data_IF_321649073938
#
_entry.id   IF_321649073938
#
_cell.length_a   1.000
_cell.length_b   1.000
_cell.length_c   1.000
_cell.angle_alpha   90.00
_cell.angle_beta   90.00
_cell.angle_gamma   90.00
#
_symmetry.space_group_name_H-M   'P 1'
#
loop_
_entity.id
_entity.type
_entity.pdbx_description
1 polymer ?
#
# COMPACT_ATOMS: atom_id res chain seq x y z
N UNK A 1 19.43 22.38 -7.70
CA UNK A 1 17.80 23.27 -7.47
C UNK A 1 17.26 22.59 -6.54
N UNK A 2 16.82 22.84 -4.86
CA UNK A 2 16.38 22.24 -4.04
C UNK A 2 14.77 22.06 -4.34
N UNK A 3 14.15 21.42 -4.76
CA UNK A 3 12.55 20.99 -4.31
C UNK A 3 12.97 20.19 -3.18
N UNK A 4 12.23 20.57 -1.67
CA UNK A 4 11.34 20.14 -1.28
C UNK A 4 10.88 19.07 -1.39
N UNK A 5 11.00 18.11 0.02
CA UNK A 5 11.03 17.83 1.49
C UNK A 5 9.60 18.03 1.61
N UNK A 6 8.57 17.85 0.74
CA UNK A 6 7.31 17.86 1.51
C UNK A 6 5.78 16.56 0.70
N UNK A 7 6.35 15.93 0.44
CA UNK A 7 5.78 14.41 -0.24
C UNK A 7 5.91 13.22 0.94
N UNK A 8 6.17 13.32 2.38
CA UNK A 8 5.50 12.44 3.28
C UNK A 8 4.20 12.96 3.63
N UNK A 9 3.52 13.33 2.44
CA UNK A 9 1.84 13.74 3.13
C UNK A 9 0.84 13.03 2.18
N UNK A 10 0.23 11.80 3.03
CA UNK A 10 -0.85 11.28 2.23
C UNK A 10 -1.39 10.01 3.34
N UNK A 11 -1.41 10.35 4.72
CA UNK A 11 -2.80 9.51 5.30
C UNK A 11 -3.07 10.03 6.90
N UNK A 12 -3.19 11.58 6.74
CA UNK A 12 -3.75 11.80 7.67
C UNK A 12 -5.07 12.96 7.48
N UNK A 13 -6.06 12.86 6.79
CA UNK A 13 -6.74 13.92 6.35
C UNK A 13 -6.51 14.83 5.17
N UNK A 14 -7.00 14.37 4.55
CA UNK A 14 -6.98 15.08 2.57
C UNK A 14 -8.32 14.63 1.73
N UNK A 15 -9.24 13.89 2.40
CA UNK A 15 -10.57 13.93 1.60
C UNK A 15 -10.71 15.54 1.09
N UNK A 16 -10.71 16.04 -0.03
CA UNK A 16 -11.62 16.66 -1.30
C UNK A 16 -10.48 17.80 -2.26
N UNK A 17 -10.77 17.19 -3.41
CA UNK A 17 -10.34 18.20 -4.62
C UNK A 17 -9.78 17.53 -5.94
N UNK A 18 -10.59 16.69 -6.57
CA UNK A 18 -9.78 16.46 -7.90
C UNK A 18 -10.39 16.67 -9.02
N UNK A 19 -9.65 17.29 -9.85
CA UNK A 19 -10.46 17.90 -11.62
C UNK A 19 -9.73 17.03 -12.68
N UNK A 20 -10.58 16.97 -13.21
CA UNK A 20 -10.44 15.72 -13.93
C UNK A 20 -9.46 15.80 -15.39
N UNK A 21 -9.06 14.92 -15.90
CA UNK A 21 -8.12 14.85 -17.04
C UNK A 21 -8.53 13.62 -18.01
N UNK A 22 -8.49 13.42 -19.26
CA UNK A 22 -8.73 12.04 -19.78
C UNK A 22 -7.44 11.47 -20.48
N UNK A 23 -7.11 10.60 -20.70
CA UNK A 23 -6.01 10.25 -21.40
C UNK A 23 -6.51 8.90 -21.88
N UNK A 24 -6.44 8.30 -23.45
CA UNK A 24 -7.04 7.17 -24.43
C UNK A 24 -5.64 5.94 -24.46
N UNK A 25 -5.84 4.64 -24.25
CA UNK A 25 -5.28 3.60 -23.95
C UNK A 25 -5.78 2.80 -25.09
N UNK A 26 -4.10 2.23 -25.77
CA UNK A 26 -4.37 0.84 -26.55
C UNK A 26 -3.97 -0.42 -26.10
N UNK A 27 -4.64 -1.65 -25.90
CA UNK A 27 -4.69 -2.81 -25.65
C UNK A 27 -3.36 -3.77 -25.97
N UNK A 28 -2.89 -4.57 -24.59
CA UNK A 28 -1.58 -5.44 -24.81
C UNK A 28 -2.54 -6.71 -24.12
N UNK A 29 -1.90 -7.90 -24.74
CA UNK A 29 -2.89 -9.15 -24.45
C UNK A 29 -2.47 -9.58 -23.51
N UNK A 30 -3.06 -10.10 -22.34
CA UNK A 30 -2.58 -11.25 -20.58
C UNK A 30 -2.83 -12.21 -21.23
N UNK A 31 -1.42 -12.54 -20.20
CA UNK A 31 -0.87 -14.34 -20.46
C UNK A 31 -1.78 -14.93 -19.23
N UNK A 32 -2.29 -16.12 -19.28
CA UNK A 32 -3.40 -16.62 -18.30
C UNK A 32 -2.44 -17.71 -17.34
N UNK A 33 -3.18 -16.95 -16.09
CA UNK A 33 -2.42 -17.32 -14.56
C UNK A 33 -3.86 -18.33 -13.98
N UNK A 34 -3.05 -19.60 -13.77
CA UNK A 34 -3.71 -20.51 -12.97
C UNK A 34 -3.35 -20.54 -11.68
N UNK A 35 -4.96 -19.72 -10.55
CA UNK A 35 -4.31 -19.39 -8.96
C UNK A 35 -4.39 -21.21 -8.33
N UNK A 36 -4.56 -22.48 -9.01
CA UNK A 36 -4.05 -23.54 -8.34
C UNK A 36 -2.78 -23.52 -7.94
N UNK A 37 -2.07 -23.02 -9.23
CA UNK A 37 -0.49 -23.41 -9.19
C UNK A 37 0.34 -22.59 -8.34
N UNK A 38 -0.17 -22.19 -7.19
CA UNK A 38 0.42 -21.01 -5.81
C UNK A 38 0.96 -22.60 -4.59
N UNK A 39 1.85 -22.27 -4.34
CA UNK A 39 2.34 -22.95 -3.00
C UNK A 39 2.14 -22.73 -1.84
N UNK A 40 2.70 -23.62 -0.70
CA UNK A 40 2.44 -23.32 0.78
C UNK A 40 2.47 -21.91 0.78
N UNK A 41 3.93 -21.50 0.18
CA UNK A 41 4.63 -19.84 0.23
C UNK A 41 3.41 -18.60 -0.16
N UNK A 42 1.99 -19.02 -0.59
CA UNK A 42 1.48 -17.86 -0.74
C UNK A 42 1.71 -17.27 -2.17
N UNK A 43 2.70 -17.62 -3.01
CA UNK A 43 2.82 -17.38 -4.17
C UNK A 43 3.22 -18.30 -4.86
N UNK A 44 3.09 -18.09 -6.46
CA UNK A 44 3.59 -19.20 -7.17
C UNK A 44 5.33 -18.52 -8.13
N UNK A 45 5.18 -19.31 -8.86
CA UNK A 45 6.76 -19.29 -9.75
C UNK A 45 7.44 -17.66 -9.98
N UNK A 46 8.38 -17.96 -9.95
CA UNK A 46 9.04 -16.33 -10.53
C UNK A 46 8.89 -16.21 -12.18
N UNK A 47 8.19 -14.75 -12.57
CA UNK A 47 7.95 -15.00 -14.15
C UNK A 47 9.09 -13.90 -14.08
N UNK A 48 9.96 -13.72 -15.54
CA UNK A 48 10.63 -13.54 -15.89
C UNK A 48 10.09 -12.67 -17.01
N UNK A 49 9.45 -11.38 -17.38
CA UNK A 49 9.19 -10.64 -18.49
C UNK A 49 9.93 -10.70 -19.68
N UNK A 50 9.48 -11.20 -21.03
CA UNK A 50 10.41 -11.28 -22.49
C UNK A 50 10.71 -9.57 -22.48
N UNK A 51 11.92 -9.34 -22.98
CA UNK A 51 12.91 -7.93 -22.96
C UNK A 51 12.06 -7.26 -23.72
N UNK A 52 11.44 -7.77 -24.83
CA UNK A 52 10.28 -6.91 -25.13
C UNK A 52 8.71 -6.37 -25.09
N UNK A 53 8.50 -7.31 -23.47
CA UNK A 53 7.18 -7.04 -23.07
C UNK A 53 7.42 -5.44 -22.21
N UNK A 54 6.01 -4.71 -22.55
CA UNK A 54 6.27 -3.11 -21.88
C UNK A 54 6.77 -3.08 -20.02
N UNK A 55 6.19 -4.26 -19.37
CA UNK A 55 6.71 -4.93 -18.37
C UNK A 55 8.09 -5.39 -17.70
N UNK A 56 8.72 -5.59 -19.05
CA UNK A 56 10.15 -5.73 -19.16
C UNK A 56 11.27 -4.54 -17.75
N UNK A 57 10.46 -3.82 -18.12
CA UNK A 57 11.24 -2.29 -17.14
C UNK A 57 10.27 -2.54 -15.66
N UNK A 58 9.65 -3.49 -15.36
CA UNK A 58 8.96 -3.72 -14.15
C UNK A 58 9.78 -4.71 -13.19
N UNK A 59 10.58 -5.35 -14.07
CA UNK A 59 11.54 -6.55 -13.28
C UNK A 59 10.67 -7.73 -13.02
N UNK A 60 11.23 -9.11 -12.57
CA UNK A 60 10.88 -10.07 -12.30
C UNK A 60 9.26 -9.76 -11.55
N UNK A 61 8.33 -11.23 -11.60
CA UNK A 61 7.22 -10.87 -10.92
C UNK A 61 6.89 -12.51 -10.45
N UNK A 62 6.24 -12.25 -9.58
CA UNK A 62 5.25 -13.77 -8.87
C UNK A 62 4.04 -13.73 -9.06
N UNK A 63 2.94 -14.04 -8.75
CA UNK A 63 1.28 -14.29 -8.84
C UNK A 63 0.86 -14.59 -7.23
N UNK A 64 0.67 -13.67 -6.77
CA UNK A 64 -0.48 -14.17 -5.12
C UNK A 64 -1.47 -15.21 -5.81
N UNK A 65 -1.69 -15.90 -4.66
CA UNK A 65 -2.97 -16.58 -4.91
C UNK A 65 -4.21 -15.61 -5.24
N UNK A 66 -4.52 -14.58 -4.76
CA UNK A 66 -5.60 -13.74 -5.46
C UNK A 66 -5.36 -13.13 -6.70
N UNK A 67 -4.33 -13.50 -7.26
CA UNK A 67 -4.01 -13.62 -9.05
C UNK A 67 -3.35 -12.01 -9.54
N UNK A 68 -2.55 -11.35 -8.13
CA UNK A 68 -2.08 -10.45 -8.16
C UNK A 68 -0.50 -10.42 -8.99
N UNK A 69 0.10 -9.57 -9.81
CA UNK A 69 1.38 -9.37 -9.33
C UNK A 69 1.84 -8.77 -9.25
N UNK A 70 3.04 -9.30 -7.97
CA UNK A 70 4.13 -8.92 -6.88
C UNK A 70 5.53 -9.22 -7.59
N UNK A 71 6.34 -7.52 -7.55
CA UNK A 71 7.22 -7.33 -7.78
C UNK A 71 8.12 -6.96 -6.77
N UNK A 72 9.00 -7.59 -6.70
CA UNK A 72 10.16 -7.40 -5.19
C UNK A 72 11.34 -8.11 -5.33
N UNK A 73 12.44 -7.78 -4.77
CA UNK A 73 13.58 -8.89 -4.50
C UNK A 73 13.40 -9.45 -3.21
N UNK A 74 13.25 -11.06 -3.10
CA UNK A 74 13.88 -11.51 -2.14
C UNK A 74 14.99 -11.73 -1.43
N UNK A 75 15.75 -11.01 -1.34
CA UNK A 75 16.86 -10.60 -1.09
C UNK A 75 16.77 -9.19 -0.12
N UNK A 76 15.06 -8.42 -0.35
CA UNK A 76 15.25 -6.93 0.43
C UNK A 76 14.35 -7.32 1.08
N UNK A 77 13.21 -8.06 0.60
CA UNK A 77 11.61 -7.93 1.22
C UNK A 77 11.39 -9.63 1.19
N UNK A 78 10.69 -10.17 2.42
CA UNK A 78 10.62 -11.21 2.48
C UNK A 78 8.98 -11.42 1.63
N UNK A 79 8.46 -12.45 1.28
CA UNK A 79 7.27 -12.84 0.62
C UNK A 79 6.01 -12.70 1.57
N UNK A 80 6.23 -12.58 3.23
CA UNK A 80 4.80 -12.43 3.94
C UNK A 80 4.89 -11.11 4.48
N UNK A 81 5.75 -9.95 3.70
CA UNK A 81 5.36 -8.81 4.44
C UNK A 81 4.66 -8.46 2.68
N UNK A 82 5.23 -8.86 1.34
CA UNK A 82 4.46 -8.24 0.51
C UNK A 82 3.15 -8.52 0.38
N UNK A 83 2.50 -9.90 1.04
CA UNK A 83 1.19 -10.83 1.17
C UNK A 83 0.67 -10.10 2.37
N UNK A 84 1.05 -8.97 2.88
CA UNK A 84 0.65 -8.34 4.73
C UNK A 84 0.26 -7.11 3.66
N UNK A 85 0.87 -6.64 2.68
CA UNK A 85 0.67 -5.51 2.45
C UNK A 85 -0.75 -5.35 1.19
N UNK A 86 -0.44 -6.59 -0.03
CA UNK A 86 -1.73 -7.11 -0.54
C UNK A 86 -2.85 -7.42 0.27
N UNK A 87 -2.96 -7.67 1.16
CA UNK A 87 -4.06 -7.97 2.45
C UNK A 87 -4.25 -6.60 2.81
N UNK A 88 -3.68 -5.92 3.15
CA UNK A 88 -3.96 -5.20 3.66
C UNK A 88 -4.61 -3.52 2.81
N UNK A 89 -4.14 -3.21 1.63
CA UNK A 89 -4.89 -2.70 0.48
C UNK A 89 -6.03 -3.24 -0.35
N UNK A 90 -6.34 -4.24 -0.40
CA UNK A 90 -7.18 -5.20 -0.69
C UNK A 90 -8.61 -4.89 0.43
N UNK A 91 -8.52 -4.78 1.57
CA UNK A 91 -9.05 -4.07 2.52
C UNK A 91 -9.95 -3.08 2.01
N UNK A 92 -9.29 -1.94 1.22
CA UNK A 92 -10.12 -1.04 0.70
C UNK A 92 -11.20 -1.19 -0.38
N UNK A 93 -10.55 -2.16 -1.43
CA UNK A 93 -11.80 -2.29 -2.55
C UNK A 93 -12.81 -3.37 -2.08
N UNK A 94 -12.51 -4.22 -0.69
CA UNK A 94 -13.90 -5.08 0.16
C UNK A 94 -14.07 -4.58 0.70
N UNK A 95 -13.80 -3.30 2.00
CA UNK A 95 -14.68 -2.44 2.24
C UNK A 95 -14.42 -3.18 3.85
N UNK A 96 -13.44 -4.04 3.94
CA UNK A 96 -13.33 -5.16 5.19
C UNK A 96 -12.52 -4.53 6.33
N UNK A 97 -13.18 -3.58 7.14
CA UNK A 97 -12.43 -2.74 7.66
C UNK A 97 -11.68 -4.23 9.25
N UNK A 98 -12.32 -5.19 9.63
CA UNK A 98 -11.97 -5.67 10.61
C UNK A 98 -10.70 -6.39 10.16
N UNK A 99 -10.61 -6.90 9.06
CA UNK A 99 -9.05 -7.58 8.58
C UNK A 99 -8.53 -5.57 7.79
N UNK A 100 -8.86 -4.95 7.95
CA UNK A 100 -7.93 -3.80 7.73
C UNK A 100 -7.31 -3.25 9.32
N UNK A 101 -8.16 -3.25 10.43
CA UNK A 101 -7.49 -2.89 11.85
C UNK A 101 -6.45 -3.99 12.31
N UNK A 102 -6.68 -5.63 11.61
CA UNK A 102 -5.56 -6.62 12.11
C UNK A 102 -4.36 -6.40 11.31
N UNK A 103 -4.39 -5.77 10.25
CA UNK A 103 -3.35 -5.59 9.60
C UNK A 103 -2.35 -4.32 10.19
N UNK A 104 -3.27 -3.54 11.09
CA UNK A 104 -2.55 -2.09 12.09
C UNK A 104 -1.56 -2.41 12.83
N UNK A 105 -0.52 -1.91 12.93
CA UNK A 105 0.11 -2.33 14.51
C UNK A 105 -0.53 -1.78 15.59
N UNK A 106 -0.79 -2.50 16.35
CA UNK A 106 -1.93 -1.98 17.94
C UNK A 106 -1.79 -1.19 18.26
N UNK A 107 -0.84 -0.67 18.77
CA UNK A 107 -0.96 0.94 19.95
C UNK A 107 -1.14 1.88 19.09
N UNK A 108 -0.72 2.03 17.34
CA UNK A 108 -1.10 2.96 16.09
C UNK A 108 -2.81 2.70 15.80
N UNK A 109 -3.34 1.78 15.80
CA UNK A 109 -4.65 1.73 15.70
C UNK A 109 -5.61 2.38 17.22
N UNK A 110 -5.18 2.12 17.86
CA UNK A 110 -5.30 2.22 19.80
C UNK A 110 -5.43 3.93 19.48
N UNK A 111 -3.57 4.74 19.04
CA UNK A 111 -3.59 6.11 18.95
C UNK A 111 -4.71 6.55 18.01
N UNK A 112 -4.67 6.20 16.75
CA UNK A 112 -5.51 6.62 16.02
C UNK A 112 -6.96 6.85 16.09
N UNK A 113 -7.61 5.84 16.95
CA UNK A 113 -8.73 5.92 17.48
C UNK A 113 -8.76 7.21 18.60
N UNK A 114 -8.31 7.32 19.18
CA UNK A 114 -7.78 8.50 20.23
C UNK A 114 -8.07 9.24 19.70
N UNK A 115 -7.22 9.68 18.64
CA UNK A 115 -7.15 10.58 18.16
C UNK A 115 -8.27 11.57 16.96
N UNK A 116 -9.03 10.36 16.42
CA UNK A 116 -9.86 11.03 15.79
C UNK A 116 -11.02 11.44 16.37
N UNK A 117 -11.63 10.56 17.50
CA UNK A 117 -12.24 10.45 18.34
C UNK A 117 -12.38 12.08 18.95
N UNK A 118 -11.11 12.75 19.59
CA UNK A 118 -11.00 13.94 19.95
C UNK A 118 -10.90 15.23 19.11
N UNK A 119 -10.95 14.96 18.00
CA UNK A 119 -10.08 16.13 16.92
C UNK A 119 -11.15 15.88 15.81
N UNK A 120 -11.95 14.48 15.50
CA UNK A 120 -12.54 15.04 14.66
C UNK A 120 -14.20 14.55 14.73
N UNK A 121 -14.38 13.76 15.72
CA UNK A 121 -15.47 13.53 16.39
C UNK A 121 -16.08 11.89 15.87
N UNK A 122 -15.35 11.66 15.34
CA UNK A 122 -15.96 9.88 14.73
C UNK A 122 -14.58 9.04 15.12
N UNK A 123 -14.88 7.66 14.70
CA UNK A 123 -14.34 6.38 15.06
C UNK A 123 -13.22 5.68 14.00
N UNK A 124 -12.61 5.20 14.12
CA UNK A 124 -11.36 4.46 13.54
C UNK A 124 -12.11 4.02 11.65
N UNK A 125 -13.77 3.02 12.46
CA UNK A 125 -14.21 2.47 11.21
C UNK A 125 -14.69 3.89 10.33
N UNK A 126 -15.45 5.04 10.78
CA UNK A 126 -15.71 6.00 10.20
C UNK A 126 -14.79 6.66 9.17
N UNK A 127 -13.59 7.42 9.71
CA UNK A 127 -11.99 6.92 8.70
C UNK A 127 -12.00 6.07 7.83
N UNK A 128 -12.10 5.01 7.92
CA UNK A 128 -11.71 3.81 6.84
C UNK A 128 -13.07 3.88 5.82
N UNK A 129 -14.52 4.35 6.14
CA UNK A 129 -15.07 4.23 5.50
C UNK A 129 -15.48 5.53 4.60
N UNK A 130 -14.84 6.41 5.04
CA UNK A 130 -14.23 7.47 4.29
C UNK A 130 -13.24 7.70 3.58
N UNK A 131 -12.31 6.97 3.60
CA UNK A 131 -11.31 6.47 2.88
C UNK A 131 -11.36 5.77 1.44
N UNK A 132 -12.38 4.93 1.79
CA UNK A 132 -13.19 3.61 0.56
C UNK A 132 -13.56 4.61 0.23
N UNK A 133 -14.56 5.49 0.41
CA UNK A 133 -15.64 6.45 -0.61
C UNK A 133 -14.78 7.28 -1.39
N UNK A 134 -13.72 8.02 -0.66
CA UNK A 134 -12.51 8.55 -1.25
C UNK A 134 -12.24 7.88 -2.63
N UNK A 135 -11.56 6.92 -2.36
CA UNK A 135 -10.81 6.25 -2.64
C UNK A 135 -11.68 5.43 -4.26
N UNK A 136 -12.72 4.98 -3.93
CA UNK A 136 -13.65 5.09 -5.13
C UNK A 136 -14.36 6.19 -5.78
N UNK A 137 -14.40 7.12 -5.19
CA UNK A 137 -14.61 8.14 -6.65
C UNK A 137 -13.31 8.47 -6.91
N UNK A 138 -12.19 8.14 -6.34
CA UNK A 138 -11.00 8.80 -7.03
C UNK A 138 -10.77 7.81 -8.19
N UNK A 139 -10.96 6.63 -7.70
CA UNK A 139 -10.55 5.96 -9.12
C UNK A 139 -11.77 5.77 -10.52
N UNK A 140 -12.79 6.71 -10.33
CA UNK A 140 -14.14 6.93 -11.05
C UNK A 140 -14.84 5.01 -10.90
N UNK A 141 -15.11 4.77 -9.28
CA UNK A 141 -15.78 3.51 -9.52
C UNK A 141 -14.93 2.58 -8.78
N UNK A 142 -15.96 1.23 -8.28
CA UNK A 142 -15.11 0.36 -7.51
C UNK A 142 -14.17 -0.30 -8.43
N UNK A 143 -13.10 -1.02 -7.62
CA UNK A 143 -11.93 -0.93 -7.97
C UNK A 143 -11.32 -2.76 -7.82
N UNK A 144 -10.26 -3.16 -8.50
CA UNK A 144 -9.41 -3.99 -7.99
C UNK A 144 -8.21 -3.71 -7.86
N UNK A 145 -6.91 -4.66 -7.39
CA UNK A 145 -5.52 -4.32 -7.17
C UNK A 145 -5.44 -5.09 -7.98
N UNK A 146 -4.36 -4.65 -9.41
CA UNK A 146 -3.65 -5.98 -10.32
C UNK A 146 -2.19 -6.07 -10.03
N UNK A 147 -1.39 -4.73 -9.55
CA UNK A 147 -0.25 -5.10 -9.31
C UNK A 147 0.13 -4.23 -7.86
N UNK A 148 1.12 -5.25 -7.42
CA UNK A 148 2.20 -4.63 -5.83
C UNK A 148 3.58 -4.42 -6.39
N UNK A 149 4.05 -3.52 -6.60
CA UNK A 149 5.83 -3.51 -6.91
C UNK A 149 6.14 -2.68 -5.37
N UNK A 150 7.04 -3.44 -4.75
CA UNK A 150 8.25 -3.27 -4.09
C UNK A 150 9.46 -2.53 -4.06
N UNK A 151 9.96 -1.60 -3.59
CA UNK A 151 11.45 -1.42 -3.99
C UNK A 151 12.06 -0.78 -2.49
N UNK A 152 13.37 -0.69 -2.87
CA UNK A 152 14.28 -0.11 -1.44
C UNK A 152 14.22 1.32 -2.08
N UNK A 153 13.72 2.41 -0.88
CA UNK A 153 13.89 3.86 -1.83
C UNK A 153 15.20 4.29 -1.34
N UNK A 154 15.09 5.27 -2.18
CA UNK A 154 16.48 6.38 -2.17
C UNK A 154 17.13 6.83 -1.04
N UNK A 155 15.70 7.11 0.07
CA UNK A 155 16.00 8.09 1.29
C UNK A 155 15.56 7.29 2.20
N UNK A 156 16.38 6.96 3.22
CA UNK A 156 15.11 6.70 4.07
C UNK A 156 13.95 7.79 4.95
N UNK A 157 12.68 7.39 5.68
CA UNK A 157 11.93 8.08 5.63
C UNK A 157 11.43 8.03 6.91
N UNK A 158 11.95 6.66 7.45
CA UNK A 158 11.83 5.89 8.79
C UNK A 158 11.63 7.57 9.79
N UNK A 159 12.57 7.83 9.77
CA UNK A 159 12.27 9.39 11.26
C UNK A 159 11.74 10.34 10.70
N UNK A 160 11.59 10.66 9.24
CA UNK A 160 10.46 11.82 9.33
C UNK A 160 9.09 11.28 9.56
N UNK A 161 8.91 9.63 9.04
CA UNK A 161 7.78 9.55 9.51
C UNK A 161 7.18 9.28 10.67
N UNK A 162 8.03 8.51 11.66
CA UNK A 162 7.47 8.62 12.97
C UNK A 162 7.50 10.20 13.57
N UNK A 163 8.40 11.13 13.35
CA UNK A 163 8.43 12.42 13.71
C UNK A 163 7.20 12.88 13.14
N UNK A 164 6.32 12.61 12.18
CA UNK A 164 4.66 13.33 12.18
C UNK A 164 3.85 12.42 13.02
N UNK A 165 4.06 10.80 13.31
CA UNK A 165 3.27 10.59 14.06
C UNK A 165 3.49 10.84 15.62
N UNK A 166 4.43 11.16 16.00
CA UNK A 166 4.34 11.73 17.27
C UNK A 166 3.39 13.09 17.80
N UNK A 167 3.48 13.51 16.78
CA UNK A 167 1.73 14.72 17.10
C UNK A 167 0.41 13.83 17.12
N UNK A 168 0.64 12.82 16.86
CA UNK A 168 -0.67 11.71 17.10
C UNK A 168 -0.95 10.92 18.20
N UNK A 169 0.38 10.10 18.10
CA UNK A 169 0.22 9.35 19.20
C UNK A 169 0.90 9.38 20.41
N UNK A 170 1.21 10.42 20.33
CA UNK A 170 2.43 10.83 21.57
C UNK A 170 4.15 11.06 21.51
N UNK A 171 4.01 12.16 22.41
CA UNK A 171 5.99 12.27 22.32
C UNK A 171 6.87 10.61 22.17
N UNK A 172 7.81 10.67 21.80
CA UNK A 172 8.56 9.59 21.55
C UNK A 172 7.81 8.47 21.28
N UNK A 173 6.97 8.57 19.98
CA UNK A 173 6.06 6.88 19.51
C UNK A 173 7.21 6.58 18.52
N UNK A 174 8.47 6.93 18.31
CA UNK A 174 9.35 6.07 17.73
C UNK A 174 10.11 5.21 18.49
N UNK A 175 10.90 5.16 19.57
CA UNK A 175 11.54 4.48 20.43
C UNK A 175 10.59 3.40 20.90
N UNK A 176 9.18 3.88 21.35
CA UNK A 176 8.35 2.71 21.88
C UNK A 176 8.16 1.92 20.40
N UNK A 177 7.88 2.22 19.92
CA UNK A 177 7.54 1.20 18.32
C UNK A 177 9.04 0.31 18.37
N UNK A 178 9.85 1.21 17.75
CA UNK A 178 11.55 0.42 17.93
C UNK A 178 11.69 -0.58 19.11
N UNK A 179 11.46 -0.46 20.35
CA UNK A 179 11.63 -1.48 21.27
C UNK A 179 10.97 -2.46 21.38
N UNK A 180 9.74 -2.90 20.73
CA UNK A 180 9.02 -3.68 20.61
C UNK A 180 8.92 -4.49 19.78
N UNK A 181 9.44 -3.88 18.25
CA UNK A 181 8.97 -4.71 17.21
C UNK A 181 10.68 -5.34 16.81
N UNK A 182 10.48 -6.18 15.91
CA UNK A 182 11.70 -7.09 15.91
C UNK A 182 12.61 -6.44 14.28
N UNK A 183 11.79 -6.12 13.53
CA UNK A 183 12.28 -5.07 12.57
C UNK A 183 11.76 -4.01 12.31
N UNK A 184 11.66 -2.93 11.61
CA UNK A 184 11.36 -1.83 10.53
C UNK A 184 11.96 -2.21 9.34
N UNK A 185 10.86 -2.17 8.34
CA UNK A 185 10.76 -2.05 7.03
C UNK A 185 10.40 -0.92 6.80
N UNK A 186 11.67 -0.07 5.57
CA UNK A 186 11.45 1.31 5.04
C UNK A 186 11.50 0.60 3.31
N UNK A 187 10.27 0.77 2.73
CA UNK A 187 9.54 0.26 1.53
C UNK A 187 9.12 1.62 0.34
N UNK A 188 9.51 1.72 -0.50
CA UNK A 188 8.67 2.37 -1.90
C UNK A 188 7.88 1.58 -2.35
N UNK A 189 6.51 1.85 -2.39
CA UNK A 189 5.51 0.95 -2.57
C UNK A 189 4.78 1.70 -4.41
N UNK A 190 4.04 0.76 -4.75
CA UNK A 190 3.23 0.97 -5.96
C UNK A 190 2.32 -0.01 -6.02
N UNK A 191 1.26 0.35 -6.10
CA UNK A 191 -0.25 -0.03 -6.61
C UNK A 191 -0.58 0.31 -7.93
N UNK A 192 -0.97 -0.72 -8.24
CA UNK A 192 -1.78 -0.38 -9.53
C UNK A 192 -3.29 -0.96 -9.37
N UNK A 193 -4.78 -0.34 -10.03
CA UNK A 193 -5.70 -0.86 -10.03
C UNK A 193 -6.65 -0.67 -11.21
N UNK A 194 -7.12 -1.51 -11.79
CA UNK A 194 -8.27 -1.95 -12.56
C UNK A 194 -9.86 -1.18 -12.10
N UNK A 195 -10.45 -0.19 -12.39
CA UNK A 195 -11.91 0.33 -12.20
C UNK A 195 -12.66 -1.19 -13.20
N UNK A 196 -13.58 -1.04 -12.64
CA UNK A 196 -15.13 -1.87 -12.69
C UNK A 196 -15.42 -1.43 -14.65
N UNK A 197 -15.37 -2.17 -15.44
CA UNK A 197 -15.74 -1.51 -17.10
C UNK A 197 -14.86 -0.51 -17.63
N UNK A 198 -13.62 -0.83 -16.95
CA UNK A 198 -12.33 -0.14 -17.55
C UNK A 198 -11.28 -1.40 -18.26
N UNK A 199 -10.67 -0.79 -19.00
CA UNK A 199 -9.81 -1.79 -19.40
C UNK A 199 -8.02 -1.31 -18.80
N UNK A 200 -8.37 0.09 -18.60
CA UNK A 200 -6.97 0.56 -18.30
C UNK A 200 -6.99 0.42 -16.69
N UNK A 201 -5.75 0.05 -16.39
CA UNK A 201 -4.72 0.38 -14.92
C UNK A 201 -4.80 2.00 -14.54
N UNK A 202 -4.71 2.10 -13.25
CA UNK A 202 -4.10 3.62 -12.73
C UNK A 202 -3.49 3.59 -11.76
N UNK A 203 -2.63 4.04 -10.95
CA UNK A 203 -2.31 4.42 -9.78
C UNK A 203 -3.25 4.20 -8.87
N UNK A 204 -2.97 3.27 -7.82
CA UNK A 204 -4.01 3.75 -6.87
C UNK A 204 -3.98 5.16 -6.00
N UNK A 205 -2.43 5.56 -5.69
CA UNK A 205 -2.69 6.92 -5.42
C UNK A 205 -1.84 8.08 -6.07
N UNK A 206 -3.12 8.92 -6.58
CA UNK A 206 -2.80 9.48 -7.70
C UNK A 206 -1.56 10.45 -8.00
N UNK A 207 -0.91 10.73 -6.46
CA UNK A 207 -0.49 11.50 -6.76
C UNK A 207 0.92 11.16 -6.25
N UNK A 208 1.55 9.84 -6.69
CA UNK A 208 2.63 9.02 -6.11
C UNK A 208 2.99 8.56 -7.45
N UNK A 209 3.46 9.38 -8.26
CA UNK A 209 4.41 8.59 -9.50
C UNK A 209 5.69 7.89 -9.23
N UNK A 210 6.67 8.18 -7.97
CA UNK A 210 7.69 7.94 -7.82
C UNK A 210 7.48 7.10 -6.78
N UNK A 211 6.11 6.11 -6.31
CA UNK A 211 5.84 5.59 -5.24
C UNK A 211 5.34 6.17 -4.23
N UNK A 212 4.81 5.37 -3.09
CA UNK A 212 4.61 5.94 -1.75
C UNK A 212 5.71 5.22 -0.67
N UNK A 213 6.41 6.27 -0.16
CA UNK A 213 6.93 5.80 1.21
C UNK A 213 6.38 5.21 1.99
N UNK A 214 6.73 4.14 2.75
CA UNK A 214 5.80 3.77 3.70
C UNK A 214 6.73 2.91 4.55
N UNK A 215 6.78 2.59 6.13
CA UNK A 215 7.32 1.76 7.02
C UNK A 215 6.35 0.70 7.14
N UNK A 216 7.12 0.07 7.41
CA UNK A 216 6.34 -1.45 7.83
C UNK A 216 6.89 -2.46 9.11
N UNK A 217 6.19 -2.38 10.31
CA UNK A 217 6.88 -2.96 11.39
C UNK A 217 6.39 -4.29 11.48
N UNK A 218 7.73 -5.10 11.32
CA UNK A 218 7.70 -6.98 12.14
C UNK A 218 8.09 -6.95 13.21
N UNK A 219 6.53 -7.82 13.99
CA UNK A 219 6.82 -8.14 15.47
C UNK A 219 6.20 -10.06 15.23
N UNK A 220 7.20 -10.84 15.62
CA UNK A 220 6.30 -12.15 16.13
C UNK A 220 6.43 -12.72 14.91
N UNK A 221 7.09 -12.87 13.69
CA UNK A 221 6.29 -13.12 12.77
C UNK A 221 5.40 -12.76 10.99
N UNK A 222 5.02 -11.90 12.02
CA UNK A 222 3.41 -10.94 11.61
C UNK A 222 3.75 -9.29 11.13
N UNK A 223 3.26 -8.66 9.97
CA UNK A 223 3.94 -7.18 9.13
C UNK A 223 2.66 -6.44 9.53
N UNK A 224 3.14 -5.00 9.96
CA UNK A 224 2.05 -4.62 10.50
C UNK A 224 2.12 -2.72 10.08
N UNK A 225 1.20 -2.54 9.43
CA UNK A 225 1.18 -0.91 8.92
C UNK A 225 0.95 0.10 9.64
N UNK A 226 0.84 1.40 9.49
CA UNK A 226 0.63 2.29 10.32
C UNK A 226 0.10 3.27 9.44
N UNK A 227 -1.46 2.94 9.01
CA UNK A 227 -1.62 3.78 8.17
C UNK A 227 -3.81 3.85 8.50
#
# INVERSE_FOLDING_TARGET
MKYSRLTALMTAALCCLSLSGCGKNNKSAASSFDPASVGESGVGEVIVPPTEDEEASLGSYRYSSGGLKLYYSEEEYPTELILALEKLFSTYADRDFDTYTDCLYPSYAESMETFLQKDYQYDLNTSFTKRCDSLEEDMGGKYKLTRIKVEVPDEDYTEDFFNQLDDICGEDYKNKVTDEVDKLYNIRLFIMVQTEGSDTEQLFFKDTENGMGMVVAEKDGKYYAFC
#
